data_IF_814261769977
#
_entry.id   IF_814261769977
#
_cell.length_a   1.000
_cell.length_b   1.000
_cell.length_c   1.000
_cell.angle_alpha   90.00
_cell.angle_beta   90.00
_cell.angle_gamma   90.00
#
_symmetry.space_group_name_H-M   'P 1'
#
loop_
_entity.id
_entity.type
_entity.pdbx_description
1 polymer ?
#
# COMPACT_ATOMS: atom_id res chain seq x y z
N UNK A 1 10.09 9.60 -23.46
CA UNK A 1 9.99 9.83 -22.48
C UNK A 1 9.07 10.55 -21.72
N UNK A 2 8.00 9.84 -21.17
CA UNK A 2 6.91 10.71 -20.09
C UNK A 2 6.98 11.81 -19.68
N UNK A 3 6.20 12.96 -19.45
CA UNK A 3 6.61 14.45 -19.08
C UNK A 3 6.54 13.49 -17.24
N UNK A 4 7.24 14.51 -16.30
CA UNK A 4 7.36 14.28 -14.68
C UNK A 4 6.05 15.24 -14.73
N UNK A 5 5.47 15.68 -15.09
CA UNK A 5 4.40 16.56 -14.52
C UNK A 5 3.17 15.41 -14.81
N UNK A 6 3.00 14.88 -16.11
CA UNK A 6 2.26 13.92 -16.49
C UNK A 6 2.17 12.82 -15.41
N UNK A 7 3.11 11.89 -15.31
CA UNK A 7 3.12 11.14 -13.96
C UNK A 7 2.95 11.84 -12.67
N UNK A 8 3.29 13.04 -12.68
CA UNK A 8 2.62 13.50 -11.39
C UNK A 8 1.14 13.60 -11.21
N UNK A 9 0.89 14.34 -11.88
CA UNK A 9 -0.86 14.50 -12.61
C UNK A 9 -1.66 13.06 -12.02
N UNK A 10 -1.00 12.04 -12.48
CA UNK A 10 -1.77 10.64 -12.82
C UNK A 10 -1.62 10.35 -11.26
N UNK A 11 -0.12 10.63 -10.82
CA UNK A 11 -0.06 10.07 -9.06
C UNK A 11 -0.95 10.87 -8.33
N UNK A 12 -1.57 11.76 -8.52
CA UNK A 12 -2.81 12.58 -7.61
C UNK A 12 -3.82 11.78 -8.32
N UNK A 13 -4.47 12.14 -9.26
CA UNK A 13 -5.17 11.43 -9.74
C UNK A 13 -5.51 9.96 -10.51
N UNK A 14 -5.05 8.95 -9.80
CA UNK A 14 -4.66 7.54 -10.39
C UNK A 14 -6.09 7.37 -11.17
N UNK A 15 -6.11 6.86 -11.78
CA UNK A 15 -7.42 5.81 -12.82
C UNK A 15 -7.31 4.65 -11.64
N UNK A 16 -9.19 3.82 -11.66
CA UNK A 16 -9.56 2.78 -11.29
C UNK A 16 -9.15 1.82 -11.86
N UNK A 17 -8.17 0.90 -11.02
CA UNK A 17 -7.99 -0.69 -11.83
C UNK A 17 -9.30 -1.14 -12.02
N UNK A 18 -9.44 -1.64 -13.56
CA UNK A 18 -11.42 -2.29 -13.39
C UNK A 18 -10.37 -3.76 -13.98
N UNK A 19 -10.73 -4.34 -13.27
CA UNK A 19 -10.97 -5.61 -12.91
C UNK A 19 -11.95 -6.57 -13.49
N UNK A 20 -11.56 -7.89 -14.31
CA UNK A 20 -12.96 -8.68 -14.89
C UNK A 20 -13.61 -9.20 -13.91
N UNK A 21 -14.95 -9.80 -14.45
CA UNK A 21 -16.02 -10.54 -13.35
C UNK A 21 -14.40 -11.47 -12.95
N UNK A 22 -14.29 -12.25 -13.32
CA UNK A 22 -13.91 -13.90 -12.89
C UNK A 22 -12.57 -13.16 -11.86
N UNK A 23 -11.71 -12.14 -12.11
CA UNK A 23 -10.56 -11.96 -11.20
C UNK A 23 -11.45 -10.93 -10.19
N UNK A 24 -12.52 -10.79 -9.96
CA UNK A 24 -13.31 -10.21 -8.68
C UNK A 24 -13.52 -11.19 -7.96
N UNK A 25 -14.55 -12.52 -8.60
CA UNK A 25 -14.70 -13.51 -8.20
C UNK A 25 -13.91 -14.23 -7.36
N UNK A 26 -12.47 -14.18 -8.23
CA UNK A 26 -11.29 -15.00 -7.27
C UNK A 26 -10.62 -14.21 -5.89
N UNK A 27 -10.65 -12.59 -6.52
CA UNK A 27 -9.86 -12.47 -5.03
C UNK A 27 -11.25 -12.07 -3.87
N UNK A 28 -12.47 -12.14 -4.29
CA UNK A 28 -13.51 -12.53 -3.40
C UNK A 28 -13.70 -13.97 -2.44
N UNK A 29 -13.14 -14.77 -3.50
CA UNK A 29 -13.37 -16.22 -2.57
C UNK A 29 -11.34 -16.24 -1.72
N UNK A 30 -10.66 -15.60 -2.03
CA UNK A 30 -9.19 -15.64 -1.71
C UNK A 30 -9.43 -14.90 -0.62
N UNK A 31 -9.71 -13.40 -0.09
CA UNK A 31 -9.92 -12.66 0.69
C UNK A 31 -11.80 -12.48 1.52
N UNK A 32 -12.88 -13.68 1.60
CA UNK A 32 -13.85 -13.42 2.27
C UNK A 32 -13.74 -12.38 3.13
N UNK A 33 -13.32 -12.32 4.26
CA UNK A 33 -12.82 -11.27 5.86
C UNK A 33 -13.33 -10.09 5.24
N UNK A 34 -12.66 -9.85 3.48
CA UNK A 34 -12.99 -8.51 3.12
C UNK A 34 -13.76 -8.04 2.69
N UNK A 35 -15.06 -9.13 2.89
CA UNK A 35 -16.35 -8.47 2.16
C UNK A 35 -17.33 -7.67 2.26
N UNK A 36 -17.09 -6.77 3.67
CA UNK A 36 -17.77 -5.51 4.19
C UNK A 36 -16.75 -4.52 4.33
N UNK A 37 -15.37 -4.50 3.54
CA UNK A 37 -14.65 -3.38 3.85
C UNK A 37 -14.46 -2.81 2.24
N UNK A 38 -14.77 -1.56 1.76
CA UNK A 38 -14.21 -0.75 0.36
C UNK A 38 -13.25 -1.37 0.02
N UNK A 39 -12.87 -2.04 -0.66
CA UNK A 39 -11.21 -2.00 -1.19
C UNK A 39 -11.63 -1.30 -2.93
N UNK A 40 -10.65 -0.13 -3.16
CA UNK A 40 -10.51 0.19 -4.09
C UNK A 40 -9.19 0.36 -5.00
N UNK A 41 -9.83 -0.03 -6.29
CA UNK A 41 -8.34 -0.33 -6.59
C UNK A 41 -7.47 0.46 -7.54
N UNK A 42 -6.93 1.16 -7.13
CA UNK A 42 -6.11 1.99 -8.36
C UNK A 42 -4.71 1.58 -9.35
N UNK A 43 -4.58 2.00 -10.62
CA UNK A 43 -3.71 2.18 -11.45
C UNK A 43 -2.50 3.03 -10.69
N UNK A 44 -1.22 2.90 -11.05
CA UNK A 44 -0.29 3.48 -10.66
C UNK A 44 -0.27 3.90 -9.30
N UNK A 45 1.03 3.70 -8.36
CA UNK A 45 1.24 4.43 -7.09
C UNK A 45 0.77 5.84 -6.97
N UNK A 46 0.36 6.11 -5.75
CA UNK A 46 0.14 7.60 -5.46
C UNK A 46 1.69 8.57 -5.54
N UNK A 47 1.44 9.52 -5.64
CA UNK A 47 2.44 10.77 -6.01
C UNK A 47 3.75 10.65 -5.10
N UNK A 48 3.67 10.66 -3.71
CA UNK A 48 4.76 10.07 -3.20
C UNK A 48 5.86 9.60 -3.11
N UNK A 49 5.11 8.10 -3.99
CA UNK A 49 5.21 6.87 -3.77
C UNK A 49 6.43 6.89 -5.20
N UNK A 50 6.06 8.06 -6.22
CA UNK A 50 6.60 7.90 -7.49
C UNK A 50 8.26 7.95 -7.41
N UNK A 51 8.83 6.72 -8.10
CA UNK A 51 10.02 6.71 -8.11
C UNK A 51 10.75 6.21 -6.73
N UNK A 52 9.98 5.58 -6.20
CA UNK A 52 10.18 4.38 -5.02
C UNK A 52 10.42 2.94 -5.81
N UNK A 53 10.70 2.15 -4.80
CA UNK A 53 11.05 0.11 -4.99
C UNK A 53 9.71 -0.28 -5.03
N UNK A 54 8.60 0.46 -4.48
CA UNK A 54 7.52 -0.40 -4.73
C UNK A 54 6.66 -0.69 -5.77
N UNK A 55 5.91 -1.71 -6.41
CA UNK A 55 4.99 -2.32 -6.94
C UNK A 55 3.53 -2.33 -6.74
N UNK A 56 3.48 -2.43 -5.42
CA UNK A 56 1.99 -2.25 -5.17
C UNK A 56 1.96 -1.38 -3.49
N UNK A 57 0.54 -1.04 -3.10
CA UNK A 57 0.22 -0.43 -2.05
C UNK A 57 -0.74 -0.20 -1.19
N UNK A 58 -1.35 -0.56 -0.07
CA UNK A 58 -2.42 -0.95 0.51
C UNK A 58 -2.50 0.12 1.35
N UNK A 59 -3.30 1.37 0.98
CA UNK A 59 -3.69 2.74 2.10
C UNK A 59 -4.41 3.01 2.44
N UNK A 60 -4.90 3.36 3.79
CA UNK A 60 -5.66 3.79 3.92
C UNK A 60 -6.69 5.05 3.70
N UNK A 61 -8.01 4.95 2.96
CA UNK A 61 -8.31 5.97 2.54
C UNK A 61 -8.73 7.45 3.55
N UNK A 62 -8.26 8.81 2.98
CA UNK A 62 -7.82 9.85 4.23
C UNK A 62 -8.94 10.41 4.95
N UNK A 63 -10.43 10.15 4.25
CA UNK A 63 -11.57 10.37 4.74
C UNK A 63 -12.59 9.76 5.14
N UNK A 64 -12.76 8.43 5.01
CA UNK A 64 -13.19 7.63 5.32
C UNK A 64 -12.30 5.89 6.08
N UNK A 65 -13.16 5.72 7.19
CA UNK A 65 -12.60 4.77 8.32
C UNK A 65 -12.02 3.42 7.82
N UNK A 66 -13.53 3.21 6.66
CA UNK A 66 -13.59 1.70 6.25
C UNK A 66 -13.05 1.04 4.90
N UNK A 67 -12.71 2.12 3.85
CA UNK A 67 -12.04 2.11 2.91
C UNK A 67 -10.80 2.34 2.86
N UNK A 68 -9.85 1.72 1.78
CA UNK A 68 -8.88 1.11 1.47
C UNK A 68 -8.70 0.81 0.39
N UNK A 69 -7.70 1.84 0.08
CA UNK A 69 -6.94 2.37 -1.35
C UNK A 69 -6.14 0.88 -1.67
N UNK A 70 -5.77 0.23 -2.88
CA UNK A 70 -4.90 -0.62 -3.24
C UNK A 70 -4.12 0.25 -4.95
N UNK A 71 -3.10 0.58 -4.39
CA UNK A 71 -2.24 1.30 -5.80
C UNK A 71 -1.57 0.29 -6.52
N UNK A 72 -1.26 -0.31 -7.82
CA UNK A 72 -0.71 -1.05 -8.27
C UNK A 72 0.13 -0.22 -9.41
N UNK A 73 1.17 -0.76 -9.91
CA UNK A 73 2.16 -0.27 -10.62
C UNK A 73 2.02 -1.37 -11.81
N UNK A 74 0.99 -0.66 -12.56
CA UNK A 74 0.70 -1.72 -13.59
C UNK A 74 1.02 -0.93 -15.36
N UNK A 75 1.86 -2.20 -15.96
CA UNK A 75 2.41 -1.45 -16.94
C UNK A 75 0.93 -1.75 -18.05
N UNK A 76 1.07 -1.07 -19.04
CA UNK A 76 0.64 -0.77 -20.10
C UNK A 76 -0.34 -2.51 -20.64
N UNK A 77 -1.38 -2.53 -20.39
CA UNK A 77 -2.07 -3.86 -20.66
C UNK A 77 -2.87 -4.52 -19.84
N UNK A 78 -3.57 -5.74 -20.04
CA UNK A 78 -4.17 -6.90 -19.49
C UNK A 78 -3.55 -7.18 -18.12
N UNK A 79 -4.19 -7.42 -17.30
CA UNK A 79 -3.62 -7.93 -15.96
C UNK A 79 -2.83 -9.25 -15.68
N UNK A 80 -1.70 -9.01 -15.86
CA UNK A 80 -0.70 -10.56 -16.26
C UNK A 80 -0.84 -11.02 -14.72
N UNK A 81 -0.33 -12.30 -14.32
CA UNK A 81 0.03 -13.05 -13.06
C UNK A 81 0.57 -12.02 -12.29
N UNK A 82 1.81 -11.54 -12.76
CA UNK A 82 2.50 -10.64 -11.82
C UNK A 82 1.74 -9.33 -11.10
N UNK A 83 0.82 -8.87 -11.81
CA UNK A 83 0.21 -7.85 -11.31
C UNK A 83 -0.94 -8.37 -10.26
N UNK A 84 -1.06 -9.46 -10.67
CA UNK A 84 -2.77 -10.47 -9.90
C UNK A 84 -1.54 -10.81 -8.45
N UNK A 85 -0.71 -10.90 -9.03
CA UNK A 85 0.03 -11.89 -7.79
C UNK A 85 -0.02 -10.36 -6.38
N UNK A 86 1.01 -9.24 -7.47
CA UNK A 86 0.79 -8.06 -6.37
C UNK A 86 -0.25 -7.47 -5.92
N UNK A 87 -2.00 -8.01 -6.37
CA UNK A 87 -2.99 -7.05 -5.66
C UNK A 87 -3.25 -8.21 -4.58
N UNK A 88 -2.77 -9.79 -5.00
CA UNK A 88 -2.96 -10.67 -3.36
C UNK A 88 -2.18 -10.23 -2.44
N UNK A 89 -0.94 -9.56 -2.75
CA UNK A 89 0.30 -9.08 -1.41
C UNK A 89 -0.80 -7.73 -0.85
N UNK A 90 -0.80 -6.48 -1.81
CA UNK A 90 -1.37 -5.78 -1.11
C UNK A 90 -3.19 -6.11 -0.42
N UNK A 91 -3.68 -7.06 -0.70
CA UNK A 91 -4.98 -7.58 0.16
C UNK A 91 -4.46 -8.06 1.25
N UNK A 92 -3.38 -9.08 1.28
CA UNK A 92 -2.74 -9.44 2.22
C UNK A 92 -2.78 -8.24 3.62
N UNK A 93 -2.40 -7.29 2.85
CA UNK A 93 -2.13 -5.96 3.73
C UNK A 93 -3.38 -5.68 3.95
N UNK A 94 -4.65 -4.93 3.41
CA UNK A 94 -6.04 -4.79 3.57
C UNK A 94 -6.53 -5.60 4.66
N UNK A 95 -6.26 -6.79 4.42
CA UNK A 95 -6.60 -7.78 5.63
C UNK A 95 -6.35 -7.88 6.94
N UNK A 96 -4.64 -7.44 7.02
CA UNK A 96 -4.38 -6.75 8.15
C UNK A 96 -4.63 -5.68 8.92
N UNK A 97 -4.83 -4.53 8.20
CA UNK A 97 -5.79 -3.13 8.41
C UNK A 97 -7.34 -3.92 8.86
N UNK A 98 -7.46 -4.45 8.78
CA UNK A 98 -9.06 -5.09 9.14
C UNK A 98 -9.21 -5.67 10.09
N UNK A 99 -8.05 -6.41 10.89
CA UNK A 99 -8.01 -7.36 12.03
C UNK A 99 -7.66 -5.99 12.68
N UNK A 100 -6.45 -4.96 12.66
CA UNK A 100 -6.30 -3.87 13.67
C UNK A 100 -7.69 -2.66 13.63
N UNK A 101 -8.18 -2.70 12.70
CA UNK A 101 -9.14 -1.56 12.27
C UNK A 101 -10.85 -2.26 13.18
N UNK A 102 -10.98 -3.22 13.97
CA UNK A 102 -11.60 -3.91 15.12
C UNK A 102 -11.20 -2.63 16.11
N UNK A 103 -10.10 -2.23 16.09
CA UNK A 103 -10.34 -0.42 17.25
C UNK A 103 -10.55 0.31 16.87
N UNK A 104 -11.20 0.62 15.53
CA UNK A 104 -11.92 1.90 14.83
C UNK A 104 -11.48 3.14 15.31
N UNK A 105 -10.32 3.62 15.46
CA UNK A 105 -10.09 5.21 15.95
C UNK A 105 -9.23 5.38 15.07
N UNK A 106 -9.16 6.83 14.65
CA UNK A 106 -8.07 7.96 13.34
C UNK A 106 -8.76 8.40 12.29
N UNK A 107 -8.07 8.65 11.84
CA UNK A 107 -7.81 9.42 10.33
C UNK A 107 -6.90 9.03 9.08
N UNK A 108 -7.23 8.78 7.99
CA UNK A 108 -6.24 8.71 7.07
C UNK A 108 -5.34 8.00 7.30
N UNK A 109 -4.23 8.46 7.53
CA UNK A 109 -3.08 7.80 7.98
C UNK A 109 -2.47 7.76 9.04
N UNK A 110 -3.12 8.28 10.06
CA UNK A 110 -3.24 8.41 11.93
C UNK A 110 -4.38 7.26 12.12
N UNK A 111 -3.80 6.03 11.83
CA UNK A 111 -4.59 4.71 12.26
C UNK A 111 -3.72 3.82 12.75
N UNK A 112 -4.17 2.72 13.72
CA UNK A 112 -3.29 1.71 14.31
C UNK A 112 -2.54 1.18 13.21
N UNK A 113 -3.00 0.65 12.21
CA UNK A 113 -2.01 -0.05 11.51
C UNK A 113 -0.82 0.88 11.00
N UNK A 114 -1.02 1.68 10.61
CA UNK A 114 0.31 2.65 10.05
C UNK A 114 1.24 3.27 11.37
N UNK A 115 0.44 3.12 12.26
CA UNK A 115 1.41 3.33 13.90
C UNK A 115 2.59 1.85 13.66
N UNK A 116 1.85 0.60 13.62
CA UNK A 116 2.36 -0.68 13.63
C UNK A 116 3.54 -0.53 13.16
N UNK A 117 2.71 -0.53 11.19
CA UNK A 117 4.05 -0.52 10.16
C UNK A 117 5.28 0.46 10.18
N UNK A 118 4.90 1.81 10.86
CA UNK A 118 5.79 2.64 10.76
C UNK A 118 7.00 2.09 12.06
N UNK A 119 6.28 1.68 13.11
CA UNK A 119 6.95 1.37 14.28
C UNK A 119 7.62 0.09 14.25
N UNK A 120 7.58 -0.96 13.42
CA UNK A 120 8.36 -2.08 13.11
C UNK A 120 9.51 -1.32 12.22
N UNK A 121 9.19 -0.44 11.33
CA UNK A 121 9.97 0.05 10.05
C UNK A 121 10.94 0.71 11.10
N UNK A 122 10.57 1.48 11.64
CA UNK A 122 11.66 2.23 12.76
C UNK A 122 12.34 1.34 13.98
N UNK A 123 12.16 0.73 14.38
CA UNK A 123 12.64 -0.06 15.49
C UNK A 123 13.66 -0.96 14.59
N UNK A 124 13.62 -1.36 13.37
CA UNK A 124 14.44 -2.43 12.24
C UNK A 124 15.73 -0.96 12.11
N UNK A 125 15.26 -0.22 11.67
CA UNK A 125 16.08 1.03 10.99
C UNK A 125 17.02 1.95 11.60
N UNK A 126 16.41 1.44 13.18
CA UNK A 126 17.49 2.14 14.02
C UNK A 126 18.44 1.11 14.68
N UNK A 127 17.88 -0.03 14.68
CA UNK A 127 19.20 -0.99 15.39
C UNK A 127 19.84 -1.49 13.95
N UNK A 128 19.71 -0.89 12.59
CA UNK A 128 20.70 -1.17 12.00
C UNK A 128 20.93 0.39 10.94
N UNK A 129 20.80 1.10 11.51
CA UNK A 129 21.12 2.83 11.04
C UNK A 129 23.09 2.96 11.36
N UNK A 130 23.46 2.49 12.70
CA UNK A 130 24.65 3.11 13.07
C UNK A 130 25.77 1.92 12.42
N UNK A 131 25.17 0.77 11.63
CA UNK A 131 25.78 -0.81 11.10
C UNK A 131 25.93 -0.67 9.96
N UNK A 132 25.32 -0.35 9.25
CA UNK A 132 24.84 -0.49 7.84
C UNK A 132 24.55 0.74 6.78
N UNK A 133 24.75 2.15 7.57
CA UNK A 133 24.07 3.18 7.38
C UNK A 133 22.55 3.35 6.57
N UNK A 134 22.52 4.72 6.62
CA UNK A 134 21.00 5.45 6.29
C UNK A 134 20.43 4.10 4.74
N UNK A 135 21.12 4.28 3.38
CA UNK A 135 20.68 3.74 2.71
C UNK A 135 19.87 2.32 2.92
N UNK A 136 21.37 1.39 3.30
CA UNK A 136 21.09 0.07 3.49
C UNK A 136 20.11 -0.45 4.80
N UNK A 137 20.13 0.07 5.55
CA UNK A 137 19.55 0.01 6.90
C UNK A 137 17.68 0.37 6.69
N UNK A 138 17.40 1.33 5.57
CA UNK A 138 16.31 1.34 5.29
C UNK A 138 15.85 0.15 4.15
N UNK A 139 16.53 0.28 3.39
CA UNK A 139 16.32 -1.34 2.58
C UNK A 139 16.19 -2.19 2.94
N UNK A 140 16.86 -2.57 4.33
CA UNK A 140 16.89 -3.92 5.31
C UNK A 140 15.46 -3.86 6.12
N UNK A 141 15.12 -2.48 6.93
CA UNK A 141 14.09 -2.44 7.63
C UNK A 141 12.66 -2.46 6.87
N UNK A 142 13.00 -1.96 5.08
CA UNK A 142 11.51 -2.56 4.57
C UNK A 142 11.69 -4.04 4.25
N UNK A 143 12.56 -4.89 3.54
CA UNK A 143 12.84 -6.27 3.01
C UNK A 143 12.16 -7.00 4.37
N UNK A 144 12.51 -6.84 6.18
CA UNK A 144 12.69 -7.63 7.00
C UNK A 144 11.40 -7.23 7.24
N UNK A 145 10.60 -6.38 7.22
CA UNK A 145 9.41 -5.92 7.71
C UNK A 145 8.84 -6.52 7.91
N UNK A 146 8.43 -6.98 9.64
CA UNK A 146 7.38 -8.29 10.07
C UNK A 146 5.85 -8.48 9.61
N UNK A 147 5.46 -7.08 8.86
CA UNK A 147 4.13 -7.08 8.45
C UNK A 147 4.10 -7.43 6.50
N UNK A 148 5.37 -7.92 5.75
CA UNK A 148 5.11 -7.85 4.61
C UNK A 148 6.06 -9.27 4.40
N UNK A 149 6.78 -9.89 5.16
CA UNK A 149 7.23 -11.87 5.20
C UNK A 149 5.72 -12.64 4.61
N UNK A 150 4.37 -12.50 5.52
CA UNK A 150 3.78 -13.27 5.64
C UNK A 150 2.90 -12.83 4.32
N UNK A 151 2.49 -11.60 3.65
CA UNK A 151 2.24 -11.22 2.49
C UNK A 151 2.98 -11.79 1.01
N UNK A 152 4.49 -11.45 1.62
CA UNK A 152 5.43 -12.50 0.50
C UNK A 152 5.05 -13.91 0.36
N UNK A 153 4.95 -14.60 1.49
CA UNK A 153 5.08 -15.97 1.22
C UNK A 153 3.45 -16.04 0.69
N UNK A 154 2.24 -15.37 0.95
CA UNK A 154 0.90 -15.71 0.14
C UNK A 154 1.18 -15.70 -1.18
N UNK A 155 1.86 -14.48 -1.55
CA UNK A 155 1.89 -14.03 -3.16
C UNK A 155 2.82 -15.23 -3.80
N UNK A 156 4.09 -15.82 -3.02
CA UNK A 156 4.73 -16.72 -3.61
C UNK A 156 3.64 -18.20 -3.47
N UNK A 157 2.99 -18.34 -2.78
CA UNK A 157 1.87 -19.17 -2.51
C UNK A 157 0.51 -19.46 -3.35
N UNK A 158 0.22 -18.47 -3.88
CA UNK A 158 -0.86 -18.14 -5.00
C UNK A 158 -0.22 -18.12 -6.62
N UNK A 159 1.61 -17.59 -6.81
CA UNK A 159 1.87 -17.72 -7.86
C UNK A 159 1.75 -19.18 -8.24
N UNK A 160 2.69 -19.99 -6.79
CA UNK A 160 2.55 -21.54 -7.64
C UNK A 160 1.34 -22.66 -7.65
N UNK A 161 0.39 -22.12 -7.61
CA UNK A 161 -1.03 -22.53 -7.18
C UNK A 161 -2.00 -21.90 -8.52
N UNK A 162 -1.70 -20.67 -9.12
CA UNK A 162 -2.74 -19.85 -9.88
C UNK A 162 -2.13 -20.99 -11.30
N UNK A 163 -3.39 -21.56 -12.14
CA UNK A 163 -5.10 -21.09 -11.82
C UNK A 163 -5.67 -22.02 -10.80
N UNK A 164 -5.00 -23.27 -10.69
CA UNK A 164 -5.69 -24.39 -10.41
C UNK A 164 -6.03 -24.05 -8.55
N UNK A 165 -5.42 -23.66 -7.92
CA UNK A 165 -6.14 -22.80 -6.71
C UNK A 165 -6.77 -23.52 -5.50
N UNK A 166 -6.72 -25.07 -5.47
CA UNK A 166 -7.32 -25.79 -5.05
C UNK A 166 -6.88 -26.60 -3.89
N UNK A 167 -5.45 -26.00 -3.85
CA UNK A 167 -4.46 -26.25 -2.39
C UNK A 167 -4.09 -24.97 -1.63
N UNK A 168 -4.41 -23.97 -2.45
CA UNK A 168 -4.01 -22.43 -1.73
C UNK A 168 -4.78 -22.30 -0.40
N UNK A 169 -4.25 -22.65 0.73
CA UNK A 169 -4.81 -22.31 2.19
C UNK A 169 -5.30 -20.70 1.94
N UNK A 170 -6.44 -20.78 2.84
CA UNK A 170 -7.14 -19.07 2.94
C UNK A 170 -5.93 -18.18 3.66
N UNK A 171 -5.42 -17.06 3.32
CA UNK A 171 -4.75 -16.16 3.87
C UNK A 171 -5.35 -15.78 5.55
N UNK A 172 -4.91 -16.56 6.54
CA UNK A 172 -4.59 -16.43 7.84
C UNK A 172 -3.64 -16.16 8.90
N UNK A 173 -3.93 -14.70 9.13
CA UNK A 173 -2.60 -14.61 10.40
C UNK A 173 -3.13 -13.75 11.23
N UNK A 174 -2.03 -13.94 12.34
CA UNK A 174 -2.33 -13.85 13.64
C UNK A 174 -1.22 -12.26 13.38
N UNK A 175 -1.37 -10.94 13.92
CA UNK A 175 -0.82 -10.07 13.53
C UNK A 175 0.49 -9.81 14.25
N UNK A 176 1.55 -9.92 13.82
CA UNK A 176 3.02 -9.81 14.37
C UNK A 176 2.95 -9.01 16.11
N UNK A 177 3.89 -9.15 16.60
CA UNK A 177 3.87 -8.95 18.30
C UNK A 177 4.00 -7.31 17.92
N UNK A 178 3.19 -6.63 18.52
CA UNK A 178 3.73 -5.26 18.67
C UNK A 178 4.86 -4.84 18.89
N UNK A 179 4.91 -3.92 17.78
CA UNK A 179 6.79 -3.26 17.78
C UNK A 179 7.21 -2.63 19.27
N UNK A 180 7.85 -1.93 19.96
CA UNK A 180 8.88 -1.79 20.69
C UNK A 180 8.05 -0.31 21.32
N UNK A 181 7.84 -0.15 22.17
CA UNK A 181 6.37 1.05 22.68
C UNK A 181 7.49 2.70 22.40
N UNK A 182 8.69 2.70 22.21
CA UNK A 182 9.26 3.61 21.31
C UNK A 182 9.28 4.02 20.11
N UNK A 183 9.21 2.92 18.87
CA UNK A 183 9.05 2.82 18.20
C UNK A 183 7.41 2.41 17.60
N UNK A 184 6.98 2.17 18.31
CA UNK A 184 5.20 2.55 18.18
C UNK A 184 5.08 4.10 18.17
N UNK A 185 5.50 4.38 19.20
CA UNK A 185 5.12 5.88 19.58
C UNK A 185 5.09 6.82 18.22
N UNK A 186 6.81 6.31 18.19
CA UNK A 186 7.22 7.21 16.99
C UNK A 186 6.71 7.11 15.31
N UNK A 187 6.18 5.95 15.42
CA UNK A 187 5.28 4.99 14.14
C UNK A 187 3.97 6.12 14.09
N UNK A 188 3.41 6.62 15.08
CA UNK A 188 2.04 6.88 15.40
C UNK A 188 2.38 8.53 15.32
N UNK A 189 3.40 8.64 15.68
CA UNK A 189 3.61 10.29 15.40
C UNK A 189 4.08 10.71 13.55
N UNK A 190 5.02 9.83 13.33
CA UNK A 190 5.18 9.92 12.18
C UNK A 190 4.06 9.81 11.01
N UNK A 191 2.95 8.64 11.57
CA UNK A 191 1.63 8.61 10.70
C UNK A 191 0.40 9.75 11.12
N UNK A 192 1.08 10.60 12.24
CA UNK A 192 0.34 11.94 12.71
C UNK A 192 0.36 12.77 11.37
N UNK A 193 2.05 13.10 11.58
CA UNK A 193 2.17 14.28 10.86
C UNK A 193 2.30 13.96 9.09
N UNK A 194 2.28 12.84 8.67
CA UNK A 194 2.04 12.44 7.63
C UNK A 194 0.30 12.61 7.09
N UNK A 195 -0.67 12.52 8.20
CA UNK A 195 -2.08 12.40 8.00
C UNK A 195 -2.19 14.29 7.99
N UNK A 196 -1.54 15.38 8.70
CA UNK A 196 -1.68 16.86 8.73
C UNK A 196 -1.00 17.15 7.00
N UNK A 197 0.15 16.46 6.67
CA UNK A 197 0.93 17.00 5.76
C UNK A 197 0.43 16.82 4.25
N UNK A 198 -0.09 16.10 4.41
CA UNK A 198 -0.24 15.09 3.09
C UNK A 198 -1.50 15.94 1.78
N UNK A 199 -2.57 16.54 2.69
CA UNK A 199 -3.76 17.22 1.88
C UNK A 199 -3.37 18.72 1.91
N UNK A 200 -2.18 18.83 2.21
CA UNK A 200 -1.58 20.52 2.42
C UNK A 200 -0.53 20.46 0.58
N UNK A 201 0.42 19.00 0.98
CA UNK A 201 0.81 19.07 -0.26
C UNK A 201 0.10 18.62 -1.26
N UNK A 202 -0.67 18.13 -1.51
CA UNK A 202 -1.94 17.18 -2.70
C UNK A 202 -2.30 18.77 -2.85
N UNK A 203 -2.85 19.81 -2.58
CA UNK A 203 -3.04 21.17 -2.38
C UNK A 203 -2.64 21.43 -3.27
N UNK A 204 -1.17 21.64 -3.33
CA UNK A 204 -0.07 22.60 -3.65
C UNK A 204 0.12 22.02 -4.92
N UNK A 205 0.64 20.43 -4.83
CA UNK A 205 0.76 20.22 -6.09
C UNK A 205 -0.82 19.97 -6.98
N UNK A 206 -1.98 19.89 -6.94
CA UNK A 206 -2.79 20.26 -7.86
C UNK A 206 -2.99 21.71 -8.16
N UNK A 207 -2.66 22.59 -7.30
CA UNK A 207 -2.52 24.34 -8.17
C UNK A 207 -1.25 24.49 -8.87
N UNK A 208 -0.51 23.53 -8.97
CA UNK A 208 0.67 23.99 -9.89
C UNK A 208 0.49 22.81 -10.88
N UNK A 209 0.54 21.44 -10.47
CA UNK A 209 0.47 20.46 -11.51
C UNK A 209 -0.41 20.53 -12.38
N UNK A 210 -2.03 20.85 -12.01
CA UNK A 210 -2.72 20.73 -12.72
C UNK A 210 -2.98 21.95 -14.18
N UNK A 211 -2.45 23.12 -13.88
CA UNK A 211 -2.19 23.79 -15.08
C UNK A 211 -1.59 23.61 -16.27
N UNK A 212 -0.58 23.38 -15.45
CA UNK A 212 0.70 22.75 -16.30
C UNK A 212 0.31 21.61 -17.54
N UNK A 213 -0.24 20.44 -16.90
CA UNK A 213 -0.77 19.21 -17.17
C UNK A 213 -1.54 19.34 -18.51
N UNK A 214 -2.56 19.82 -18.16
CA UNK A 214 -3.49 20.73 -18.88
C UNK A 214 -3.07 21.45 -20.60
N UNK A 215 -1.88 22.48 -19.83
CA UNK A 215 -1.40 23.08 -21.06
C UNK A 215 -0.18 22.23 -21.69
N UNK A 216 0.22 21.10 -21.28
CA UNK A 216 1.18 20.10 -21.98
C UNK A 216 0.24 19.39 -22.95
N UNK A 217 -1.29 18.94 -22.67
CA UNK A 217 -1.83 17.67 -23.36
C UNK A 217 -2.54 18.68 -24.62
N UNK A 218 -2.13 19.39 -24.64
CA UNK A 218 -2.90 20.26 -25.86
C UNK A 218 -1.66 20.83 -26.91
N UNK A 219 -0.30 20.78 -26.24
CA UNK A 219 0.46 20.82 -27.37
C UNK A 219 1.02 19.37 -27.88
#
# INVERSE_FOLDING_TARGET
MRSWVILLYEGLFPRPLQLTQAEEQLLEQLFPELQGAKIELYEQLPWFMLGSFAVGVALPHSFSRRKIRLYIDKPEGPLGLNNLATIVHELCHAQQYALLARKHWGFGFFRPFMGYYFGHFMAQFFNLLFREGWRKAAYLAYREHPLERLPYAYEADFMAHYPQLASLSPFRQPMPKRPPLWAHALGLFFAFILALIRPCLEGLLLLSVFPLYHLLRRL
#
